data_IF_711152931008
#
_entry.id   IF_711152931008
#
_cell.length_a   1.000
_cell.length_b   1.000
_cell.length_c   1.000
_cell.angle_alpha   90.00
_cell.angle_beta   90.00
_cell.angle_gamma   90.00
#
_symmetry.space_group_name_H-M   'P 1'
#
loop_
_entity.id
_entity.type
_entity.pdbx_description
1 polymer ?
#
# COMPACT_ATOMS: atom_id res chain seq x y z
N UNK A 1 -38.31 -75.45 -40.92
CA UNK A 1 -37.98 -74.35 -40.82
C UNK A 1 -37.62 -74.56 -39.74
N UNK A 2 -36.04 -74.33 -39.51
CA UNK A 2 -35.16 -74.06 -38.13
C UNK A 2 -35.20 -72.50 -37.67
N UNK A 3 -35.48 -72.30 -36.63
CA UNK A 3 -35.78 -71.07 -35.66
C UNK A 3 -34.01 -71.27 -35.29
N UNK A 4 -33.21 -70.09 -35.84
CA UNK A 4 -31.97 -69.52 -35.00
C UNK A 4 -32.24 -68.44 -33.85
N UNK A 5 -32.40 -69.03 -32.85
CA UNK A 5 -31.92 -68.41 -31.61
C UNK A 5 -30.57 -67.48 -31.46
N UNK A 6 -30.76 -65.89 -31.84
CA UNK A 6 -29.72 -65.57 -31.64
C UNK A 6 -29.45 -65.15 -29.61
N UNK A 7 -28.60 -66.13 -29.28
CA UNK A 7 -28.02 -65.42 -27.52
C UNK A 7 -28.40 -64.12 -27.81
N UNK A 8 -28.75 -63.22 -27.00
CA UNK A 8 -28.21 -62.01 -26.49
C UNK A 8 -26.78 -62.43 -25.12
N UNK A 9 -25.86 -62.33 -25.69
CA UNK A 9 -25.24 -62.43 -23.99
C UNK A 9 -24.86 -60.75 -23.38
N UNK A 10 -25.80 -60.80 -22.40
CA UNK A 10 -25.53 -60.16 -21.27
C UNK A 10 -24.18 -59.63 -21.14
N UNK A 11 -23.50 -58.58 -21.59
CA UNK A 11 -22.12 -58.25 -20.83
C UNK A 11 -22.32 -57.38 -20.10
N UNK A 12 -21.73 -58.60 -18.73
CA UNK A 12 -21.96 -57.41 -17.09
C UNK A 12 -21.66 -56.20 -16.89
N UNK A 13 -22.44 -55.15 -16.74
CA UNK A 13 -22.10 -53.81 -17.03
C UNK A 13 -21.39 -53.58 -15.56
N UNK A 14 -20.21 -53.90 -16.49
CA UNK A 14 -18.75 -53.02 -15.88
C UNK A 14 -18.76 -52.12 -14.72
N UNK A 15 -18.89 -51.69 -13.42
CA UNK A 15 -18.91 -50.26 -11.96
C UNK A 15 -17.55 -50.37 -11.61
N UNK A 16 -17.23 -48.88 -11.62
CA UNK A 16 -16.46 -48.80 -11.24
C UNK A 16 -16.93 -47.91 -9.59
N UNK A 17 -16.29 -48.33 -8.71
CA UNK A 17 -16.18 -47.47 -7.31
C UNK A 17 -14.51 -46.76 -7.11
N UNK A 18 -15.10 -45.96 -5.67
CA UNK A 18 -13.91 -44.79 -5.52
C UNK A 18 -13.09 -46.12 -4.72
N UNK A 19 -13.22 -47.05 -4.41
CA UNK A 19 -11.93 -48.34 -4.00
C UNK A 19 -11.24 -48.56 -5.87
N UNK A 20 -11.58 -48.92 -6.57
CA UNK A 20 -10.70 -48.89 -8.14
C UNK A 20 -10.17 -47.36 -7.65
N UNK A 21 -10.51 -46.46 -7.66
CA UNK A 21 -9.44 -45.05 -8.11
C UNK A 21 -8.51 -44.91 -6.82
N UNK A 22 -8.84 -44.91 -5.59
CA UNK A 22 -8.14 -45.04 -4.76
C UNK A 22 -6.57 -46.30 -4.68
N UNK A 23 -7.24 -46.91 -5.46
CA UNK A 23 -5.86 -48.20 -5.71
C UNK A 23 -5.25 -47.69 -6.52
N UNK A 24 -6.08 -47.10 -7.57
CA UNK A 24 -4.98 -46.12 -8.94
C UNK A 24 -4.27 -45.01 -8.44
N UNK A 25 -4.43 -44.46 -6.58
CA UNK A 25 -3.27 -43.87 -6.04
C UNK A 25 -4.13 -41.94 -6.26
N UNK A 26 -5.60 -42.11 -6.49
CA UNK A 26 -6.60 -41.14 -6.18
C UNK A 26 -6.89 -40.83 -4.58
N UNK A 27 -6.92 -39.39 -4.44
CA UNK A 27 -7.27 -38.95 -3.08
C UNK A 27 -8.66 -38.46 -3.12
N UNK A 28 -9.15 -39.12 -1.69
CA UNK A 28 -11.06 -38.17 -2.08
C UNK A 28 -10.40 -36.90 -2.22
N UNK A 29 -11.84 -36.52 -2.96
CA UNK A 29 -12.14 -35.14 -3.16
C UNK A 29 -12.39 -35.05 -4.70
N UNK A 30 -12.58 -33.55 -5.28
CA UNK A 30 -13.21 -33.51 -6.46
C UNK A 30 -12.52 -34.58 -7.90
N UNK A 31 -11.39 -34.52 -7.48
CA UNK A 31 -10.69 -35.30 -8.95
C UNK A 31 -11.36 -36.90 -9.05
N UNK A 32 -11.29 -37.61 -7.64
CA UNK A 32 -11.97 -38.70 -7.90
C UNK A 32 -13.22 -38.29 -7.95
N UNK A 33 -14.54 -37.84 -7.75
CA UNK A 33 -15.51 -37.89 -7.90
C UNK A 33 -15.83 -38.07 -9.84
N UNK A 34 -14.68 -36.71 -10.26
CA UNK A 34 -14.67 -36.65 -12.05
C UNK A 34 -14.42 -37.66 -12.61
N UNK A 35 -13.36 -38.41 -12.00
CA UNK A 35 -12.93 -40.15 -12.26
C UNK A 35 -13.70 -41.15 -12.61
N UNK A 36 -14.41 -40.96 -11.49
CA UNK A 36 -15.14 -42.15 -11.52
C UNK A 36 -16.92 -41.77 -12.42
N UNK A 37 -16.86 -40.27 -12.45
CA UNK A 37 -17.73 -40.43 -13.24
C UNK A 37 -17.63 -40.82 -14.63
N UNK A 38 -16.38 -40.01 -15.11
CA UNK A 38 -16.21 -40.50 -16.90
C UNK A 38 -15.87 -42.07 -16.76
N UNK A 39 -15.04 -42.50 -15.64
CA UNK A 39 -15.14 -44.32 -15.44
C UNK A 39 -16.29 -45.08 -15.79
N UNK A 40 -17.28 -44.78 -14.71
CA UNK A 40 -18.50 -45.50 -15.40
C UNK A 40 -19.04 -45.21 -16.92
N UNK A 41 -19.41 -44.11 -17.41
CA UNK A 41 -19.04 -42.95 -18.83
C UNK A 41 -19.34 -43.92 -19.67
N UNK A 42 -17.61 -44.37 -19.63
CA UNK A 42 -17.08 -45.28 -20.01
C UNK A 42 -17.16 -46.92 -20.45
N UNK A 43 -17.11 -47.37 -19.29
CA UNK A 43 -17.53 -48.77 -18.63
C UNK A 43 -18.77 -50.11 -19.50
N UNK A 44 -18.95 -48.98 -20.35
CA UNK A 44 -20.33 -49.69 -21.36
C UNK A 44 -19.81 -49.50 -22.69
N UNK A 45 -18.34 -49.19 -23.53
CA UNK A 45 -17.88 -49.23 -24.09
C UNK A 45 -16.28 -49.40 -24.75
N UNK A 46 -15.85 -49.28 -23.48
CA UNK A 46 -14.57 -50.07 -23.18
C UNK A 46 -13.88 -51.07 -21.99
N UNK A 47 -13.18 -51.51 -22.19
CA UNK A 47 -12.32 -52.91 -20.96
C UNK A 47 -12.38 -51.95 -20.23
N UNK A 48 -12.19 -52.76 -18.94
CA UNK A 48 -11.95 -52.32 -17.38
C UNK A 48 -10.04 -51.51 -17.35
N UNK A 49 -9.39 -52.41 -18.23
CA UNK A 49 -8.21 -52.42 -18.21
C UNK A 49 -7.94 -51.45 -18.63
N UNK A 50 -8.38 -51.07 -19.99
CA UNK A 50 -8.11 -49.73 -20.59
C UNK A 50 -8.30 -48.64 -20.34
N UNK A 51 -9.64 -48.52 -19.05
CA UNK A 51 -10.01 -47.05 -18.21
C UNK A 51 -9.11 -46.79 -17.52
N UNK A 52 -8.64 -48.07 -16.99
CA UNK A 52 -7.88 -47.55 -15.56
C UNK A 52 -6.50 -47.19 -15.93
N UNK A 53 -5.65 -48.03 -17.07
CA UNK A 53 -4.36 -47.43 -17.66
C UNK A 53 -4.66 -46.06 -17.72
N UNK A 54 -5.79 -45.61 -18.77
CA UNK A 54 -6.19 -44.10 -19.14
C UNK A 54 -5.99 -43.08 -17.68
N UNK A 55 -6.87 -43.78 -16.56
CA UNK A 55 -6.73 -42.69 -15.56
C UNK A 55 -5.83 -42.91 -14.59
N UNK A 56 -4.41 -43.83 -14.86
CA UNK A 56 -3.53 -43.64 -14.51
C UNK A 56 -2.71 -42.67 -14.85
N UNK A 57 -2.89 -42.56 -16.08
CA UNK A 57 -1.64 -41.54 -17.41
C UNK A 57 -2.13 -40.29 -16.94
N UNK A 58 -4.06 -40.04 -17.13
CA UNK A 58 -4.27 -38.55 -16.79
C UNK A 58 -3.69 -37.94 -15.98
N UNK A 59 -4.02 -38.82 -14.29
CA UNK A 59 -3.17 -38.72 -13.13
C UNK A 59 -1.77 -37.70 -13.48
N UNK A 60 -0.89 -38.60 -14.04
CA UNK A 60 0.26 -38.77 -13.99
C UNK A 60 0.88 -37.03 -15.07
N UNK A 61 -0.03 -36.98 -16.01
CA UNK A 61 0.55 -36.02 -16.97
C UNK A 61 -1.20 -35.34 -17.23
N UNK A 62 -1.53 -34.13 -16.30
CA UNK A 62 -3.07 -34.09 -16.44
C UNK A 62 -2.75 -32.99 -18.21
N UNK A 63 -2.08 -32.64 -17.86
CA UNK A 63 -1.29 -31.40 -19.02
C UNK A 63 -1.55 -32.00 -20.61
N UNK A 64 -1.79 -33.05 -20.79
CA UNK A 64 -1.41 -33.79 -21.86
C UNK A 64 -2.57 -34.27 -22.22
N UNK A 65 -3.71 -33.69 -21.60
CA UNK A 65 -5.10 -34.13 -22.00
C UNK A 65 -6.19 -32.93 -21.52
N UNK A 66 -5.85 -31.88 -22.05
CA UNK A 66 -6.42 -30.73 -21.02
C UNK A 66 -7.00 -30.37 -22.34
N UNK A 67 -7.14 -30.82 -23.89
CA UNK A 67 -7.54 -30.68 -24.97
C UNK A 67 -7.94 -32.38 -25.64
N UNK A 68 -8.32 -32.99 -24.31
CA UNK A 68 -8.78 -34.35 -25.12
C UNK A 68 -10.63 -33.97 -24.96
N UNK A 69 -11.39 -34.66 -25.68
CA UNK A 69 -12.78 -34.48 -25.41
C UNK A 69 -13.19 -34.99 -24.51
N UNK A 70 -12.90 -36.47 -23.96
CA UNK A 70 -13.13 -37.39 -23.27
C UNK A 70 -12.51 -37.01 -21.59
N UNK A 71 -11.32 -36.97 -21.77
CA UNK A 71 -10.33 -36.32 -20.56
C UNK A 71 -9.75 -35.45 -19.68
N UNK A 72 -10.16 -34.14 -21.04
CA UNK A 72 -10.44 -32.79 -20.11
C UNK A 72 -10.81 -32.75 -18.96
N UNK A 73 -12.12 -32.55 -18.44
CA UNK A 73 -12.45 -32.35 -17.42
C UNK A 73 -11.57 -33.11 -16.27
N UNK A 74 -11.68 -34.10 -15.78
CA UNK A 74 -10.41 -34.99 -15.13
C UNK A 74 -9.05 -33.90 -15.56
N UNK A 75 -8.53 -34.02 -16.44
CA UNK A 75 -7.10 -33.16 -16.46
C UNK A 75 -7.09 -31.17 -15.75
N UNK A 76 -8.43 -30.82 -16.39
CA UNK A 76 -8.51 -29.24 -15.42
C UNK A 76 -8.67 -29.36 -13.95
N UNK A 77 -9.73 -30.73 -13.48
CA UNK A 77 -10.06 -30.95 -12.34
C UNK A 77 -8.86 -31.33 -11.42
N UNK A 78 -7.66 -31.66 -11.74
CA UNK A 78 -5.69 -32.25 -11.35
C UNK A 78 -4.96 -30.55 -11.60
N UNK A 79 -4.95 -29.88 -12.78
CA UNK A 79 -4.88 -28.50 -12.70
C UNK A 79 -4.94 -27.40 -11.57
N UNK A 80 -6.91 -27.37 -11.42
CA UNK A 80 -7.23 -27.05 -10.36
C UNK A 80 -6.60 -27.26 -9.22
N UNK A 81 -6.92 -28.40 -8.57
CA UNK A 81 -6.69 -29.13 -7.36
C UNK A 81 -4.84 -29.16 -6.99
N UNK A 82 -4.06 -29.09 -8.13
CA UNK A 82 -2.62 -28.62 -8.19
C UNK A 82 -2.16 -27.30 -7.79
N UNK A 83 -3.08 -26.13 -8.53
CA UNK A 83 -3.24 -25.07 -8.40
C UNK A 83 -3.85 -24.72 -6.81
N UNK A 84 -4.84 -25.09 -6.17
CA UNK A 84 -5.22 -24.77 -4.72
C UNK A 84 -4.02 -25.08 -4.09
N UNK A 85 -3.75 -26.63 -4.25
CA UNK A 85 -2.45 -27.12 -3.25
C UNK A 85 -1.35 -26.00 -3.41
N UNK A 86 -0.56 -25.53 -4.37
CA UNK A 86 0.43 -24.76 -4.54
C UNK A 86 0.12 -23.27 -3.41
N UNK A 87 -1.58 -22.69 -3.73
CA UNK A 87 -2.01 -21.69 -3.71
C UNK A 87 -2.03 -21.37 -2.03
N UNK A 88 -2.30 -22.67 -1.38
CA UNK A 88 -2.28 -23.08 0.09
C UNK A 88 -0.89 -23.29 0.72
N UNK A 89 0.27 -23.76 -0.08
CA UNK A 89 1.36 -23.96 0.37
C UNK A 89 2.01 -22.37 0.95
N UNK A 90 2.50 -22.82 2.26
CA UNK A 90 3.18 -21.90 2.90
C UNK A 90 5.19 -21.54 1.84
N UNK A 91 5.11 -20.02 1.33
CA UNK A 91 6.01 -19.67 0.81
C UNK A 91 7.25 -19.62 1.87
N UNK A 92 8.28 -20.17 1.14
CA UNK A 92 9.37 -20.26 2.17
C UNK A 92 9.93 -19.01 2.20
N UNK A 93 11.00 -18.56 3.26
CA UNK A 93 11.92 -17.32 3.14
C UNK A 93 12.86 -17.29 3.26
N UNK A 94 13.85 -16.35 2.34
CA UNK A 94 15.33 -16.55 2.34
C UNK A 94 15.94 -16.85 3.19
N UNK A 95 16.68 -17.43 3.14
CA UNK A 95 18.23 -17.74 4.13
C UNK A 95 19.32 -17.13 3.53
N UNK A 96 20.26 -16.47 4.21
CA UNK A 96 20.22 -16.11 5.61
C UNK A 96 20.36 -14.93 5.77
N UNK A 97 20.30 -13.65 6.83
CA UNK A 97 19.59 -12.13 6.56
C UNK A 97 20.30 -11.89 5.18
N UNK A 98 19.63 -11.07 4.74
CA UNK A 98 20.20 -9.75 3.78
C UNK A 98 20.18 -8.76 3.48
N UNK A 99 21.55 -8.63 3.56
CA UNK A 99 21.94 -6.95 3.45
C UNK A 99 21.39 -6.01 3.08
N UNK A 100 21.38 -4.62 3.83
CA UNK A 100 20.34 -3.48 3.36
C UNK A 100 20.96 -2.18 4.26
N UNK A 101 20.84 -1.11 3.61
CA UNK A 101 21.08 0.21 4.30
C UNK A 101 20.79 0.83 5.25
N UNK A 102 21.43 1.21 6.44
CA UNK A 102 20.99 1.68 7.85
C UNK A 102 21.59 2.74 7.83
N UNK A 103 20.46 3.54 7.92
CA UNK A 103 20.60 4.92 8.67
C UNK A 103 20.31 5.26 9.89
N UNK A 104 21.58 6.14 11.10
CA UNK A 104 21.37 6.24 12.06
C UNK A 104 21.08 5.34 12.78
N UNK A 105 21.42 4.38 12.93
CA UNK A 105 21.10 2.88 13.67
C UNK A 105 21.25 3.05 15.06
N UNK A 106 21.77 3.93 15.70
CA UNK A 106 21.58 4.13 17.37
C UNK A 106 20.50 4.97 17.34
N UNK A 107 19.64 5.01 16.98
CA UNK A 107 18.02 5.06 17.43
C UNK A 107 17.31 4.81 16.63
N UNK A 108 17.72 4.24 16.13
CA UNK A 108 16.57 2.85 15.28
C UNK A 108 16.33 2.06 16.53
N UNK A 109 14.66 1.33 16.56
CA UNK A 109 14.19 0.60 17.37
C UNK A 109 14.77 -0.90 17.22
N UNK A 110 14.87 -1.86 17.74
CA UNK A 110 15.19 -3.04 17.76
C UNK A 110 14.33 -3.70 16.81
N UNK A 111 12.80 -3.57 17.26
CA UNK A 111 11.25 -3.79 16.52
C UNK A 111 11.35 -3.52 15.33
N UNK A 112 12.31 -2.50 14.80
CA UNK A 112 12.00 -1.68 13.39
C UNK A 112 13.10 -2.85 12.11
N UNK A 113 14.12 -3.15 13.38
CA UNK A 113 15.32 -3.76 12.54
C UNK A 113 14.74 -5.21 11.83
N UNK A 114 14.42 -6.04 13.35
CA UNK A 114 13.74 -7.33 13.25
C UNK A 114 12.47 -7.33 12.12
N UNK A 115 11.61 -6.45 11.73
CA UNK A 115 10.80 -6.35 11.12
C UNK A 115 11.40 -6.34 9.76
N UNK A 116 12.26 -5.23 9.42
CA UNK A 116 13.20 -5.30 8.54
C UNK A 116 13.82 -6.38 7.79
N UNK A 117 14.83 -7.33 8.74
CA UNK A 117 15.52 -8.39 8.49
C UNK A 117 14.19 -9.70 7.54
N UNK A 118 12.83 -9.62 8.11
CA UNK A 118 11.91 -10.23 8.15
C UNK A 118 11.39 -10.01 6.38
N UNK A 119 11.26 -8.34 6.31
CA UNK A 119 10.89 -8.07 4.88
C UNK A 119 11.65 -8.04 3.84
N UNK A 120 13.27 -8.34 4.45
CA UNK A 120 14.17 -9.07 3.45
C UNK A 120 14.72 -10.13 3.33
N UNK A 121 13.94 -11.04 3.65
CA UNK A 121 13.90 -12.74 3.95
C UNK A 121 12.82 -12.90 2.41
N UNK A 122 11.82 -12.26 2.28
CA UNK A 122 11.05 -12.72 1.40
C UNK A 122 11.12 -12.72 -0.33
N UNK A 123 10.50 -13.81 -0.77
CA UNK A 123 11.12 -14.38 -2.30
C UNK A 123 11.31 -12.91 -3.41
N UNK A 124 10.30 -12.17 -3.46
CA UNK A 124 10.45 -10.82 -4.06
C UNK A 124 11.48 -9.46 -3.54
N UNK A 125 12.01 -9.70 -2.11
CA UNK A 125 12.36 -8.71 -2.30
C UNK A 125 14.11 -8.77 -2.99
N UNK A 126 14.24 -7.65 -3.23
CA UNK A 126 15.49 -7.31 -3.76
C UNK A 126 16.76 -5.99 -2.69
N UNK A 127 15.91 -4.74 -2.23
CA UNK A 127 16.89 -4.00 -1.66
C UNK A 127 16.11 -3.60 -0.55
N UNK A 128 16.77 -2.73 0.19
CA UNK A 128 16.02 -2.29 1.56
C UNK A 128 16.60 -1.22 2.14
N UNK A 129 16.15 -0.31 2.87
CA UNK A 129 17.06 0.85 3.64
C UNK A 129 15.62 0.90 4.79
N UNK A 130 16.45 1.31 6.07
CA UNK A 130 15.82 2.01 7.26
C UNK A 130 16.50 3.15 7.31
N UNK A 131 15.59 4.14 7.55
CA UNK A 131 15.31 5.75 8.06
C UNK A 131 16.13 5.61 9.33
N UNK A 132 16.32 7.19 9.65
CA UNK A 132 17.28 7.12 10.76
C UNK A 132 15.80 7.26 11.90
N UNK A 133 14.66 7.64 11.71
CA UNK A 133 13.27 7.46 12.68
C UNK A 133 13.03 5.83 12.66
N UNK A 134 13.24 5.47 12.23
CA UNK A 134 12.94 3.96 12.05
C UNK A 134 12.17 3.26 13.26
N UNK A 135 11.22 3.36 12.99
CA UNK A 135 10.57 2.35 14.27
C UNK A 135 9.15 1.34 14.05
N UNK A 136 8.90 0.53 15.01
CA UNK A 136 8.10 -0.80 14.84
C UNK A 136 6.50 -0.37 14.36
N UNK A 137 6.37 -0.85 13.28
CA UNK A 137 5.32 -0.55 12.29
C UNK A 137 4.58 -2.09 12.23
N UNK A 138 3.50 -2.14 11.61
CA UNK A 138 2.64 -3.27 11.01
C UNK A 138 3.66 -3.38 10.04
N UNK A 139 4.08 -5.09 9.17
CA UNK A 139 4.78 -5.23 8.48
C UNK A 139 5.77 -4.96 8.14
N UNK A 140 5.81 -3.61 6.93
CA UNK A 140 6.98 -3.35 6.87
C UNK A 140 7.36 -2.18 8.06
N UNK A 141 8.50 -1.86 8.96
CA UNK A 141 8.56 -0.76 9.83
C UNK A 141 8.29 0.81 9.58
N UNK A 142 7.94 1.80 10.30
CA UNK A 142 8.08 2.70 9.79
C UNK A 142 9.21 3.77 9.59
N UNK A 143 9.32 4.24 8.76
CA UNK A 143 10.54 4.66 8.29
C UNK A 143 11.50 3.43 7.14
N UNK A 144 10.63 2.09 7.08
CA UNK A 144 11.18 1.39 6.52
C UNK A 144 11.10 1.77 4.59
N UNK A 145 12.29 1.28 4.25
CA UNK A 145 12.16 1.63 2.20
C UNK A 145 12.27 0.29 2.48
N UNK A 146 11.65 -0.37 0.86
CA UNK A 146 11.42 -2.13 0.40
C UNK A 146 11.17 -1.92 -1.09
N UNK A 147 12.36 -2.31 -1.57
CA UNK A 147 12.82 -2.38 -3.49
C UNK A 147 11.79 -4.10 -3.47
N UNK A 148 10.94 -4.67 -4.25
CA UNK A 148 10.32 -6.20 -4.50
C UNK A 148 10.16 -6.08 -6.67
N UNK A 149 10.54 -6.81 -6.62
CA UNK A 149 10.14 -7.93 -7.85
C UNK A 149 8.75 -8.06 -8.05
N UNK A 150 8.43 -6.81 -9.21
CA UNK A 150 6.72 -7.55 -9.82
C UNK A 150 5.83 -8.09 -8.66
N UNK A 151 6.27 -7.55 -7.29
CA UNK A 151 5.16 -7.46 -6.52
C UNK A 151 4.75 -6.46 -5.49
N UNK A 152 3.66 -5.65 -5.19
CA UNK A 152 3.61 -5.03 -4.44
C UNK A 152 2.81 -6.28 -2.96
N UNK A 153 3.22 -5.34 -1.62
CA UNK A 153 2.99 -5.74 -0.27
C UNK A 153 1.72 -4.41 -0.07
N UNK A 154 0.40 -4.74 -0.15
CA UNK A 154 -0.40 -3.75 0.26
C UNK A 154 -0.52 -3.23 1.96
N UNK A 155 -0.26 -4.44 2.73
CA UNK A 155 0.20 -3.57 4.31
C UNK A 155 1.91 -3.24 4.57
N UNK A 156 2.59 -3.19 3.47
CA UNK A 156 3.73 -2.97 3.82
C UNK A 156 3.50 -0.57 2.81
N UNK A 157 2.73 -0.69 2.05
CA UNK A 157 2.03 0.32 2.03
C UNK A 157 1.61 1.42 3.05
N UNK A 158 0.64 0.60 3.72
CA UNK A 158 0.12 0.64 5.30
C UNK A 158 -1.41 1.03 4.75
N UNK A 159 -1.78 1.48 5.89
CA UNK A 159 -3.41 1.83 5.84
C UNK A 159 -4.35 3.01 5.35
N UNK A 160 -3.08 4.28 5.38
CA UNK A 160 -3.44 4.80 5.34
C UNK A 160 -2.59 5.66 3.89
N UNK A 161 -2.91 4.74 2.79
CA UNK A 161 -2.11 5.00 1.73
C UNK A 161 -2.57 6.40 1.45
N UNK A 162 -0.66 6.74 0.58
CA UNK A 162 -0.84 8.09 0.18
C UNK A 162 -0.81 9.64 1.28
N UNK A 163 -0.59 9.19 2.58
CA UNK A 163 -0.76 9.37 3.96
C UNK A 163 0.36 10.92 3.42
N UNK A 164 -0.03 12.33 3.60
CA UNK A 164 1.16 13.08 3.14
C UNK A 164 1.18 14.39 4.06
N UNK A 165 2.04 15.36 3.61
CA UNK A 165 2.32 15.94 4.36
C UNK A 165 2.13 17.51 3.33
N UNK A 166 1.70 18.55 3.39
CA UNK A 166 1.60 19.52 2.28
C UNK A 166 1.63 21.00 3.28
N UNK A 167 2.54 21.92 2.34
CA UNK A 167 2.74 23.03 3.11
C UNK A 167 2.41 24.48 2.05
N UNK A 168 1.76 24.99 2.35
CA UNK A 168 1.48 26.52 1.22
C UNK A 168 2.00 27.50 2.09
N UNK A 169 3.05 28.46 1.49
CA UNK A 169 3.30 29.56 2.10
C UNK A 169 2.52 31.06 1.46
N UNK A 170 2.23 31.94 2.23
CA UNK A 170 1.58 32.79 1.66
C UNK A 170 2.06 33.85 1.54
N UNK A 171 1.87 35.18 0.95
CA UNK A 171 2.30 36.59 1.17
C UNK A 171 1.57 37.39 2.23
N UNK A 172 1.85 36.71 3.21
CA UNK A 172 1.28 37.66 4.61
C UNK A 172 2.28 37.47 5.79
N UNK A 173 2.83 39.00 6.22
CA UNK A 173 3.69 38.84 7.20
C UNK A 173 2.84 37.79 8.29
N UNK A 174 4.24 37.94 9.36
CA UNK A 174 3.89 37.30 10.71
C UNK A 174 3.44 37.89 11.52
N UNK A 175 3.31 39.32 11.20
CA UNK A 175 2.61 40.51 12.43
C UNK A 175 1.30 40.47 12.16
N UNK A 176 0.39 40.13 10.57
CA UNK A 176 -0.82 39.96 10.77
C UNK A 176 -1.40 38.80 11.49
N UNK A 177 -0.44 37.78 11.69
CA UNK A 177 -0.87 36.08 12.06
C UNK A 177 -0.94 36.41 13.68
N UNK A 178 0.17 37.03 13.96
CA UNK A 178 -0.27 37.69 15.65
C UNK A 178 -1.22 38.56 15.90
N UNK A 179 -1.07 39.08 15.15
CA UNK A 179 -2.58 40.35 15.50
C UNK A 179 -4.26 39.95 15.37
N UNK A 180 -4.15 39.04 14.30
CA UNK A 180 -5.54 38.36 14.07
C UNK A 180 -5.63 36.70 14.15
N UNK A 181 -4.86 36.24 15.39
CA UNK A 181 -5.09 34.62 15.39
C UNK A 181 -6.28 34.03 15.89
N UNK A 182 -7.38 35.21 16.43
CA UNK A 182 -8.79 34.32 16.26
C UNK A 182 -9.40 34.12 15.15
N UNK A 183 -9.24 35.34 14.06
CA UNK A 183 -9.72 35.01 12.18
C UNK A 183 -9.02 33.62 11.77
N UNK A 184 -7.60 33.09 12.14
CA UNK A 184 -6.95 32.10 11.53
C UNK A 184 -7.80 30.91 12.21
N UNK A 185 -7.71 30.97 14.01
CA UNK A 185 -8.49 30.04 14.41
C UNK A 185 -10.26 29.41 14.16
N UNK A 186 -10.79 30.49 14.03
CA UNK A 186 -11.90 30.30 13.46
C UNK A 186 -12.20 29.97 11.91
N UNK A 187 -10.86 30.52 11.16
CA UNK A 187 -11.39 29.50 9.26
C UNK A 187 -10.78 28.44 9.80
N UNK A 188 -9.83 27.86 10.22
CA UNK A 188 -9.60 26.93 10.48
C UNK A 188 -10.50 25.81 10.96
N UNK A 189 -11.36 26.29 11.93
CA UNK A 189 -12.51 25.19 12.59
C UNK A 189 -13.62 25.62 11.25
N UNK A 190 -13.82 26.37 10.68
CA UNK A 190 -14.75 26.65 9.91
C UNK A 190 -14.71 25.74 8.62
N UNK A 191 -13.60 25.38 8.10
CA UNK A 191 -13.17 25.15 6.86
C UNK A 191 -12.61 23.42 6.07
N UNK A 192 -12.14 22.91 8.27
CA UNK A 192 -11.82 21.52 7.97
C UNK A 192 -12.49 20.97 8.98
N UNK A 193 -12.82 19.44 8.45
CA UNK A 193 -13.44 18.45 9.52
C UNK A 193 -12.69 17.47 10.08
N UNK A 194 -12.31 17.15 11.14
CA UNK A 194 -11.59 16.49 12.31
C UNK A 194 -12.19 14.99 12.69
N UNK A 195 -11.43 14.13 12.76
CA UNK A 195 -12.10 12.62 13.36
C UNK A 195 -12.00 11.67 12.86
N UNK A 196 -12.13 10.77 13.23
CA UNK A 196 -12.31 9.09 12.17
C UNK A 196 -13.58 9.38 11.83
N UNK A 197 -14.26 8.91 10.03
CA UNK A 197 -15.26 8.63 9.55
C UNK A 197 -16.36 10.30 9.67
N UNK A 198 -15.20 11.20 9.84
CA UNK A 198 -16.16 12.63 9.71
C UNK A 198 -16.19 12.77 8.68
N UNK A 199 -16.61 13.51 7.72
CA UNK A 199 -16.54 14.85 6.22
C UNK A 199 -17.66 15.52 6.42
N UNK A 200 -18.26 16.14 5.34
CA UNK A 200 -19.16 16.99 5.14
C UNK A 200 -20.59 16.53 4.33
N UNK A 201 -21.35 17.15 4.65
CA UNK A 201 -22.67 16.75 3.60
C UNK A 201 -23.37 18.05 3.18
N UNK A 202 -24.44 17.64 2.02
CA UNK A 202 -24.89 18.44 1.40
C UNK A 202 -23.87 19.29 0.50
N UNK A 203 -24.22 20.91 0.64
CA UNK A 203 -23.64 22.01 0.49
C UNK A 203 -22.34 22.24 0.44
N UNK A 204 -21.76 21.75 2.15
CA UNK A 204 -20.69 21.78 2.29
C UNK A 204 -19.46 20.91 1.35
N UNK A 205 -20.14 19.72 1.14
CA UNK A 205 -18.86 19.09 0.26
C UNK A 205 -18.66 19.47 -0.90
N UNK A 206 -16.58 19.75 -0.73
CA UNK A 206 -16.05 19.80 -2.03
C UNK A 206 -16.37 18.86 -3.00
N UNK A 207 -16.22 19.91 -4.08
CA UNK A 207 -15.93 18.87 -5.59
C UNK A 207 -14.67 19.15 -5.66
N UNK A 208 -14.12 18.02 -6.48
CA UNK A 208 -12.64 18.30 -6.88
C UNK A 208 -12.43 16.89 -8.26
N UNK A 209 -11.85 16.88 -9.64
CA UNK A 209 -11.48 16.39 -10.56
C UNK A 209 -11.33 15.06 -10.31
N UNK A 210 -10.38 14.78 -9.18
CA UNK A 210 -10.62 12.88 -8.76
C UNK A 210 -11.80 12.21 -8.51
N UNK A 211 -13.06 12.96 -7.97
CA UNK A 211 -14.27 12.15 -8.25
C UNK A 211 -14.45 11.72 -9.37
N UNK A 212 -14.04 12.14 -10.55
CA UNK A 212 -14.19 11.78 -12.37
C UNK A 212 -13.63 10.74 -12.21
N UNK A 213 -12.66 9.87 -11.74
CA UNK A 213 -11.82 9.27 -12.10
C UNK A 213 -12.17 8.11 -12.56
N UNK A 214 -12.07 7.36 -13.77
CA UNK A 214 -12.79 6.09 -14.18
C UNK A 214 -12.63 5.32 -13.35
N UNK A 215 -11.31 4.59 -12.67
CA UNK A 215 -10.90 3.77 -11.62
C UNK A 215 -12.23 3.80 -10.24
N UNK A 216 -13.02 4.73 -9.78
CA UNK A 216 -14.27 4.21 -9.42
C UNK A 216 -15.09 3.57 -10.07
N UNK A 217 -15.00 3.34 -11.33
CA UNK A 217 -16.14 2.59 -12.19
C UNK A 217 -15.51 0.94 -12.02
N UNK A 218 -14.30 0.62 -11.80
CA UNK A 218 -13.56 -0.43 -12.18
C UNK A 218 -13.93 -1.62 -11.38
N UNK A 219 -14.33 -1.63 -10.12
CA UNK A 219 -14.57 -2.64 -9.47
C UNK A 219 -15.56 -2.27 -7.97
N UNK A 220 -16.25 -3.37 -7.85
CA UNK A 220 -17.41 -3.18 -6.75
C UNK A 220 -17.39 -2.49 -5.57
N UNK A 221 -15.92 -2.78 -5.18
CA UNK A 221 -15.48 -2.20 -3.86
C UNK A 221 -15.24 -0.63 -4.49
N UNK A 222 -14.29 0.04 -5.63
CA UNK A 222 -13.97 1.37 -5.90
C UNK A 222 -15.62 1.61 -5.98
N UNK A 223 -17.00 1.07 -6.51
CA UNK A 223 -18.02 1.88 -6.88
C UNK A 223 -18.79 2.40 -5.50
N UNK A 224 -18.55 1.13 -4.64
CA UNK A 224 -19.23 1.23 -3.30
C UNK A 224 -18.47 2.63 -2.00
N UNK A 225 -17.54 2.28 -2.54
CA UNK A 225 -16.52 3.81 -1.80
C UNK A 225 -16.57 5.55 -2.70
N UNK A 226 -17.33 5.42 -3.63
CA UNK A 226 -17.42 6.88 -4.35
C UNK A 226 -18.05 8.47 -3.36
N UNK A 227 -19.09 7.26 -2.72
CA UNK A 227 -20.12 8.50 -2.29
C UNK A 227 -19.03 9.34 -0.79
N UNK A 228 -18.76 7.68 -0.22
CA UNK A 228 -17.98 8.23 1.14
C UNK A 228 -16.70 8.61 0.40
N UNK A 229 -16.10 8.82 -0.28
CA UNK A 229 -14.82 9.93 -0.88
C UNK A 229 -15.47 10.70 -1.15
N UNK A 230 -16.37 11.13 -1.63
CA UNK A 230 -16.93 12.18 -1.92
C UNK A 230 -17.44 13.63 -0.37
N UNK A 231 -17.78 12.18 0.44
CA UNK A 231 -18.20 13.09 1.79
C UNK A 231 -16.66 13.70 2.14
N UNK A 232 -16.25 12.86 2.61
CA UNK A 232 -14.75 13.45 3.32
C UNK A 232 -13.69 14.11 2.42
N UNK A 233 -13.41 14.32 1.40
CA UNK A 233 -12.94 15.44 0.51
C UNK A 233 -12.81 16.82 1.23
N UNK A 234 -11.80 17.08 1.40
CA UNK A 234 -10.89 18.00 2.12
C UNK A 234 -11.35 18.08 3.56
N UNK A 235 -11.62 16.84 3.87
CA UNK A 235 -11.57 16.64 5.80
C UNK A 235 -9.79 15.81 5.68
N UNK A 236 -9.88 16.16 6.93
CA UNK A 236 -7.97 15.96 7.40
C UNK A 236 -7.90 14.73 8.60
N UNK A 237 -9.28 14.00 9.37
CA UNK A 237 -9.43 13.27 9.76
C UNK A 237 -8.50 12.45 11.50
N UNK A 238 -8.23 11.82 11.61
CA UNK A 238 -8.17 11.56 13.08
C UNK A 238 -6.54 11.48 13.25
N UNK A 239 -6.09 10.89 14.57
CA UNK A 239 -4.59 10.33 14.60
C UNK A 239 -3.91 11.28 14.75
N UNK A 240 -2.59 11.27 14.21
CA UNK A 240 -1.78 11.89 13.56
C UNK A 240 -1.62 13.21 12.50
N UNK A 241 -3.43 13.07 12.22
CA UNK A 241 -3.63 13.41 11.46
C UNK A 241 -4.02 15.45 11.89
N UNK A 242 -3.27 16.31 11.31
CA UNK A 242 -3.34 17.96 11.69
C UNK A 242 -3.79 18.57 10.55
N UNK A 243 -4.29 19.59 10.70
CA UNK A 243 -3.81 21.33 10.48
C UNK A 243 -3.70 22.32 11.04
N UNK A 244 -2.90 22.70 10.54
CA UNK A 244 -1.79 24.55 11.38
C UNK A 244 -1.73 25.26 10.91
N UNK A 245 -1.62 26.52 10.56
CA UNK A 245 -0.69 28.06 10.69
C UNK A 245 -0.07 27.85 11.56
N UNK A 246 1.14 28.49 10.75
CA UNK A 246 2.31 29.24 11.41
C UNK A 246 3.29 29.82 10.75
N UNK A 247 4.88 30.09 11.23
CA UNK A 247 5.34 31.29 10.81
C UNK A 247 6.98 29.92 9.79
N UNK A 248 7.15 30.40 8.96
CA UNK A 248 7.88 29.88 8.05
C UNK A 248 9.15 30.56 7.69
N UNK A 249 10.46 30.35 8.38
CA UNK A 249 11.50 30.63 7.94
C UNK A 249 12.36 30.87 6.90
N UNK A 250 12.64 31.08 6.00
CA UNK A 250 13.40 31.43 4.52
C UNK A 250 15.20 31.76 5.46
N UNK A 251 16.02 31.34 5.84
CA UNK A 251 17.27 32.40 5.69
C UNK A 251 17.78 32.91 4.66
N UNK A 252 17.61 32.19 3.62
CA UNK A 252 18.13 32.84 2.24
C UNK A 252 16.85 32.66 0.98
N UNK A 253 16.94 32.60 0.18
CA UNK A 253 16.15 32.88 -1.27
C UNK A 253 16.14 31.66 -1.50
N UNK A 254 14.58 31.00 -1.70
CA UNK A 254 14.66 29.72 -2.22
C UNK A 254 14.06 29.49 -3.95
N UNK A 255 15.23 29.39 -4.42
CA UNK A 255 14.95 29.98 -5.96
C UNK A 255 14.13 28.38 -6.42
N UNK A 256 13.97 27.15 -5.95
CA UNK A 256 13.58 26.44 -6.48
C UNK A 256 12.01 26.58 -6.12
N UNK A 257 11.76 26.44 -4.78
CA UNK A 257 10.51 27.35 -4.69
C UNK A 257 10.45 28.76 -5.17
N UNK A 258 10.70 29.52 -5.85
CA UNK A 258 10.53 30.92 -5.90
C UNK A 258 10.11 31.97 -5.25
N UNK A 259 10.97 32.00 -3.77
CA UNK A 259 10.51 32.53 -2.48
C UNK A 259 11.69 33.11 -1.64
N UNK A 260 11.63 34.87 -2.10
CA UNK A 260 12.72 35.50 -1.23
C UNK A 260 12.81 35.42 0.62
N UNK A 261 14.17 35.42 0.52
CA UNK A 261 14.32 35.50 2.42
C UNK A 261 13.54 36.17 2.84
N UNK A 262 13.00 35.76 4.19
CA UNK A 262 12.39 36.50 5.24
C UNK A 262 11.06 35.33 5.69
N UNK A 263 10.34 36.13 6.42
CA UNK A 263 8.96 35.36 7.10
C UNK A 263 8.11 34.98 6.95
N UNK A 264 7.42 34.20 6.42
CA UNK A 264 5.96 34.21 6.02
C UNK A 264 4.93 33.07 6.93
N UNK A 265 3.28 33.79 6.69
CA UNK A 265 2.81 32.78 6.83
C UNK A 265 3.05 31.63 6.19
N UNK A 266 2.64 30.38 7.02
CA UNK A 266 2.41 29.41 6.36
C UNK A 266 0.98 28.48 7.02
N UNK A 267 0.90 27.62 5.83
CA UNK A 267 -0.37 26.26 6.54
C UNK A 267 0.53 24.70 5.93
N UNK A 268 0.41 24.21 7.56
CA UNK A 268 0.91 22.95 7.21
C UNK A 268 -0.28 21.94 7.44
N UNK A 269 -0.40 20.94 6.56
CA UNK A 269 -1.15 19.63 6.84
C UNK A 269 -0.43 18.50 6.67
N UNK A 270 -1.35 17.31 7.38
CA UNK A 270 -0.58 16.13 7.18
C UNK A 270 -2.36 15.27 7.78
N UNK A 271 -2.36 14.48 6.65
CA UNK A 271 -3.52 14.42 5.91
C UNK A 271 -3.22 12.33 5.10
N UNK A 272 -4.34 11.85 5.05
CA UNK A 272 -4.05 10.38 3.87
C UNK A 272 -5.99 10.30 3.20
N UNK A 273 -5.55 9.59 2.68
CA UNK A 273 -6.86 9.09 2.06
C UNK A 273 -8.27 8.79 2.77
N UNK A 274 -8.25 9.26 3.50
CA UNK A 274 -8.94 9.24 4.75
C UNK A 274 -9.71 7.32 4.55
N UNK A 275 -11.13 7.30 4.64
CA UNK A 275 -11.63 6.07 4.18
C UNK A 275 -12.03 5.12 3.15
N UNK A 276 -11.68 5.97 1.98
CA UNK A 276 -11.36 5.65 0.87
C UNK A 276 -9.95 4.10 1.15
N UNK A 277 -9.14 4.85 1.43
CA UNK A 277 -7.94 4.06 1.27
C UNK A 277 -7.42 3.38 2.48
N UNK A 278 -8.05 3.55 3.55
CA UNK A 278 -8.51 2.72 4.69
C UNK A 278 -8.96 1.65 4.05
N UNK A 279 -9.94 1.49 3.54
CA UNK A 279 -10.85 0.04 3.40
C UNK A 279 -10.33 -0.78 2.28
N UNK A 280 -9.62 0.12 0.75
CA UNK A 280 -8.90 -0.68 0.14
C UNK A 280 -7.38 -1.59 1.01
N UNK A 281 -7.03 -0.79 1.37
CA UNK A 281 -5.86 -1.14 1.70
C UNK A 281 -6.30 -2.35 2.79
N UNK A 282 -7.28 -2.71 3.54
CA UNK A 282 -8.16 -3.36 4.71
C UNK A 282 -8.27 -5.37 3.65
N UNK A 283 -9.29 -4.09 2.25
CA UNK A 283 -9.20 -5.56 1.61
C UNK A 283 -8.23 -5.76 0.85
N UNK A 284 -7.25 -5.41 0.40
CA UNK A 284 -6.46 -6.06 -0.56
C UNK A 284 -5.60 -7.10 0.23
N UNK A 285 -4.88 -6.24 1.86
CA UNK A 285 -4.35 -7.26 2.72
C UNK A 285 -4.69 -8.36 2.80
N UNK A 286 -6.30 -8.60 3.01
CA UNK A 286 -7.04 -9.68 3.15
C UNK A 286 -6.73 -10.70 1.87
N UNK A 287 -7.02 -10.32 0.86
CA UNK A 287 -6.90 -10.68 -0.63
C UNK A 287 -5.56 -11.24 -0.79
N UNK A 288 -4.48 -10.70 -0.31
CA UNK A 288 -2.85 -10.58 -0.36
C UNK A 288 -2.59 -12.19 0.66
N UNK A 289 -2.94 -12.06 1.68
CA UNK A 289 -3.03 -13.01 2.56
C UNK A 289 -3.69 -14.54 2.17
N UNK A 290 -4.40 -14.18 1.39
CA UNK A 290 -5.58 -15.56 0.73
C UNK A 290 -4.34 -15.99 -0.44
N UNK A 291 -3.93 -15.26 -1.12
CA UNK A 291 -3.02 -15.59 -2.56
C UNK A 291 -1.24 -15.91 -1.55
N UNK A 292 -1.32 -15.39 -0.81
CA UNK A 292 0.49 -15.26 -0.42
C UNK A 292 0.52 -15.75 1.04
N UNK A 293 0.56 -16.98 0.83
CA UNK A 293 1.08 -17.61 2.32
C UNK A 293 1.80 -17.70 2.54
N UNK A 294 2.43 -16.65 3.95
CA UNK A 294 3.83 -16.37 4.62
C UNK A 294 3.47 -17.32 5.77
N UNK A 295 5.31 -17.61 6.47
CA UNK A 295 4.48 -18.17 7.92
C UNK A 295 3.96 -17.04 8.76
N UNK A 296 3.59 -17.25 10.12
CA UNK A 296 3.05 -16.40 10.79
C UNK A 296 3.75 -15.16 11.20
N UNK A 297 4.97 -14.88 11.51
CA UNK A 297 5.82 -13.88 11.79
C UNK A 297 5.84 -12.82 10.71
N UNK A 298 5.98 -13.84 9.30
CA UNK A 298 5.60 -12.47 8.16
C UNK A 298 4.74 -12.42 7.70
N UNK A 299 3.35 -12.77 8.11
CA UNK A 299 2.05 -13.03 7.32
C UNK A 299 1.67 -11.26 7.13
N UNK A 300 2.16 -10.02 7.48
CA UNK A 300 1.26 -9.04 7.57
C UNK A 300 2.46 -8.42 6.07
N UNK A 301 3.61 -9.49 5.44
CA UNK A 301 4.41 -8.92 4.30
C UNK A 301 3.31 -9.75 3.10
N UNK A 302 2.28 -10.19 3.20
CA UNK A 302 1.45 -10.72 2.08
C UNK A 302 1.47 -10.20 0.89
N UNK A 303 2.34 -10.93 -0.34
CA UNK A 303 2.44 -9.89 -1.30
C UNK A 303 1.04 -10.00 -2.82
N UNK A 304 0.65 -9.31 -3.95
CA UNK A 304 0.50 -9.65 -4.51
C UNK A 304 1.27 -9.35 -6.12
N UNK A 305 1.51 -10.22 -6.71
CA UNK A 305 1.83 -10.09 -8.03
C UNK A 305 1.48 -9.41 -9.01
N UNK A 306 2.31 -8.44 -9.69
CA UNK A 306 1.46 -7.32 -10.30
C UNK A 306 1.22 -7.94 -12.05
N UNK A 307 1.51 -9.23 -12.23
CA UNK A 307 1.50 -9.98 -12.97
C UNK A 307 -0.60 -10.71 -12.97
N UNK A 308 -0.97 -10.13 -11.77
CA UNK A 308 -2.37 -11.51 -11.16
C UNK A 308 -3.53 -9.97 -11.51
N UNK A 309 -4.70 -10.49 -12.03
CA UNK A 309 -5.69 -9.46 -11.74
C UNK A 309 -6.14 -8.49 -10.28
N UNK A 310 -5.82 -9.23 -9.22
CA UNK A 310 -5.86 -8.80 -7.97
C UNK A 310 -4.40 -7.63 -7.85
N UNK A 311 -2.82 -7.90 -7.88
CA UNK A 311 -2.16 -6.76 -7.84
C UNK A 311 -2.30 -5.90 -9.25
N UNK A 312 -3.11 -6.21 -9.97
CA UNK A 312 -3.37 -4.76 -10.84
C UNK A 312 -4.16 -4.00 -10.65
N UNK A 313 -5.60 -4.86 -10.05
CA UNK A 313 -6.79 -4.21 -9.15
C UNK A 313 -6.08 -2.86 -7.79
N UNK A 314 -5.63 -3.70 -7.40
CA UNK A 314 -4.25 -3.39 -6.19
C UNK A 314 -3.85 -2.14 -6.22
N UNK A 315 -2.78 -2.19 -7.71
CA UNK A 315 -2.30 -0.69 -8.23
C UNK A 315 -2.67 0.40 -8.27
N UNK A 316 -3.87 0.03 -9.03
CA UNK A 316 -4.94 0.72 -9.70
C UNK A 316 -5.30 1.64 -8.35
N UNK A 317 -6.35 0.95 -7.46
CA UNK A 317 -6.86 1.33 -6.14
C UNK A 317 -6.05 2.27 -5.27
N UNK A 318 -4.44 1.59 -5.02
CA UNK A 318 -3.43 2.73 -4.34
C UNK A 318 -3.56 3.82 -4.95
N UNK A 319 -3.11 3.68 -6.43
CA UNK A 319 -3.22 5.18 -7.28
C UNK A 319 -4.08 6.31 -7.01
N UNK A 320 -5.59 5.51 -7.00
CA UNK A 320 -6.64 6.23 -6.69
C UNK A 320 -6.10 7.10 -5.55
N UNK A 321 -6.03 6.14 -4.68
CA UNK A 321 -6.31 6.87 -3.34
C UNK A 321 -5.13 7.41 -2.78
N UNK A 322 -3.96 7.64 -3.19
CA UNK A 322 -3.13 8.60 -3.46
C UNK A 322 -3.05 10.33 -4.42
N UNK A 323 -4.09 9.99 -5.06
CA UNK A 323 -4.24 11.10 -5.88
C UNK A 323 -5.40 11.80 -5.42
N UNK A 324 -6.18 10.54 -4.54
CA UNK A 324 -7.28 11.68 -3.62
C UNK A 324 -6.89 11.92 -2.33
N UNK A 325 -5.87 11.64 -1.95
CA UNK A 325 -5.09 11.88 -0.57
C UNK A 325 -4.75 13.84 -1.37
N UNK A 326 -4.04 13.87 -1.96
CA UNK A 326 -3.21 14.92 -2.78
C UNK A 326 -4.45 15.91 -2.81
N UNK A 327 -5.97 15.21 -3.61
CA UNK A 327 -7.01 16.43 -3.44
C UNK A 327 -7.85 16.76 -2.17
N UNK A 328 -7.38 15.36 -0.87
CA UNK A 328 -7.54 16.48 0.37
C UNK A 328 -7.18 17.62 0.98
N UNK A 329 -5.81 17.44 0.36
CA UNK A 329 -4.56 18.42 0.92
C UNK A 329 -5.29 19.48 -0.29
N UNK A 330 -5.46 19.81 -1.28
CA UNK A 330 -5.68 20.78 -2.19
C UNK A 330 -7.49 21.33 -1.76
N UNK A 331 -7.87 20.48 -1.20
CA UNK A 331 -9.23 21.29 -1.18
C UNK A 331 -9.01 21.87 0.18
N UNK A 332 -8.48 21.62 1.39
CA UNK A 332 -8.23 22.02 2.52
C UNK A 332 -7.14 23.69 2.35
N UNK A 333 -6.02 23.67 1.74
CA UNK A 333 -5.66 24.29 1.43
C UNK A 333 -6.14 25.73 0.77
N UNK A 334 -6.94 25.42 -0.35
CA UNK A 334 -7.68 26.17 -1.04
C UNK A 334 -8.62 26.92 -0.58
N UNK A 335 -10.03 25.59 0.56
CA UNK A 335 -10.39 26.85 1.69
C UNK A 335 -9.94 27.99 2.46
N UNK A 336 -8.48 27.41 2.95
CA UNK A 336 -8.13 28.09 3.62
C UNK A 336 -7.49 29.30 3.11
N UNK A 337 -6.98 29.66 2.23
CA UNK A 337 -6.49 30.35 1.64
C UNK A 337 -7.61 31.32 0.97
N UNK A 338 -8.65 30.63 0.45
CA UNK A 338 -9.81 31.68 0.20
C UNK A 338 -10.50 32.45 1.38
N UNK A 339 -10.85 31.85 2.73
CA UNK A 339 -10.70 32.51 3.82
C UNK A 339 -10.18 33.37 4.08
N UNK A 340 -8.48 33.32 4.05
CA UNK A 340 -7.82 34.60 4.83
C UNK A 340 -7.68 35.65 3.49
N UNK A 341 -7.87 35.46 2.25
CA UNK A 341 -8.02 36.20 1.17
C UNK A 341 -6.15 36.28 0.80
N UNK A 342 -5.14 35.38 1.50
CA UNK A 342 -4.22 35.11 1.17
C UNK A 342 -3.23 34.84 -0.40
N UNK A 343 -2.52 35.50 -0.98
CA UNK A 343 -1.67 35.03 -2.38
C UNK A 343 -0.81 34.28 -1.84
N UNK A 344 -0.57 32.89 -2.62
CA UNK A 344 -0.14 31.81 -2.19
C UNK A 344 1.46 32.20 -3.19
N UNK A 345 2.51 31.85 -2.43
CA UNK A 345 3.73 32.24 -2.49
C UNK A 345 4.41 30.77 -3.12
N UNK A 346 4.72 30.04 -2.27
CA UNK A 346 4.46 28.93 -2.77
C UNK A 346 3.89 27.06 -2.44
N UNK A 347 3.96 25.96 -2.81
CA UNK A 347 3.00 25.16 -2.26
C UNK A 347 4.28 23.56 -2.85
N UNK A 348 4.52 23.23 -1.77
CA UNK A 348 5.04 21.72 -1.34
C UNK A 348 4.27 20.65 -1.08
N UNK A 349 4.26 19.92 -1.75
CA UNK A 349 3.66 18.00 -0.97
C UNK A 349 4.72 16.79 -1.26
N UNK A 350 4.60 15.72 -0.50
CA UNK A 350 4.63 14.93 -0.89
C UNK A 350 4.41 13.61 0.29
N UNK A 351 4.46 12.58 0.03
CA UNK A 351 3.15 11.35 0.37
C UNK A 351 4.63 10.44 1.03
N UNK A 352 4.24 9.51 2.23
CA UNK A 352 5.59 9.12 3.06
C UNK A 352 4.66 7.48 2.85
N UNK A 353 3.66 7.09 2.71
CA UNK A 353 3.03 6.11 2.41
C UNK A 353 2.72 5.18 1.22
N UNK A 354 3.44 4.65 0.28
CA UNK A 354 2.75 4.25 -0.93
C UNK A 354 4.12 3.70 -2.00
N UNK A 355 3.89 2.85 -2.69
CA UNK A 355 4.91 1.95 -3.27
C UNK A 355 4.71 2.44 -5.02
N UNK A 356 5.86 3.01 -5.59
CA UNK A 356 6.91 3.26 -6.51
C UNK A 356 7.20 2.14 -7.33
N UNK A 357 6.90 2.60 -8.78
CA UNK A 357 7.65 2.10 -9.67
C UNK A 357 8.97 3.23 -10.14
N UNK A 358 9.96 2.36 -9.57
CA UNK A 358 11.64 2.76 -9.65
C UNK A 358 12.77 1.99 -10.78
N UNK A 359 13.28 2.41 -11.44
CA UNK A 359 14.73 1.86 -11.97
C UNK A 359 15.71 1.93 -10.61
N UNK A 360 16.21 0.58 -10.45
CA UNK A 360 17.32 0.54 -9.91
C UNK A 360 18.28 -0.69 -10.42
N UNK A 361 19.41 -0.37 -10.57
CA UNK A 361 20.43 -0.91 -11.28
C UNK A 361 19.91 -1.71 -12.89
N UNK A 362 19.23 -0.59 -13.52
CA UNK A 362 18.43 -1.07 -15.07
C UNK A 362 16.85 -2.14 -14.96
N UNK A 363 16.79 -2.38 -13.64
CA UNK A 363 15.72 -3.16 -13.33
C UNK A 363 14.74 -2.24 -12.73
N UNK A 364 13.10 -2.31 -13.08
CA UNK A 364 12.35 -2.31 -12.84
C UNK A 364 11.81 -3.21 -11.38
N UNK A 365 11.72 -1.80 -10.41
CA UNK A 365 10.91 -2.52 -9.25
C UNK A 365 10.04 -1.87 -8.99
N UNK A 366 9.33 -2.56 -7.51
CA UNK A 366 8.47 -1.67 -6.88
C UNK A 366 9.22 -1.59 -5.75
N UNK A 367 9.16 0.02 -5.25
CA UNK A 367 9.56 0.45 -4.14
C UNK A 367 8.78 0.72 -3.02
N UNK A 368 8.59 0.53 -1.90
CA UNK A 368 7.43 0.54 -0.95
C UNK A 368 8.46 1.59 0.27
N UNK A 369 7.96 2.39 0.46
CA UNK A 369 7.98 3.50 1.71
C UNK A 369 6.89 3.67 2.70
N UNK A 370 6.88 3.39 3.64
CA UNK A 370 5.97 3.78 5.13
C UNK A 370 6.96 4.61 5.74
N UNK A 371 5.95 5.38 6.44
CA UNK A 371 6.69 6.66 6.82
C UNK A 371 8.20 7.33 6.46
N UNK A 372 8.55 6.79 4.86
CA UNK A 372 9.76 7.58 4.09
C UNK A 372 8.94 8.22 3.19
N UNK A 373 10.09 9.21 2.32
CA UNK A 373 9.46 9.84 1.17
C UNK A 373 10.47 9.91 0.00
N UNK A 374 10.04 9.85 -1.05
CA UNK A 374 11.37 9.84 -2.21
C UNK A 374 11.44 11.88 -2.11
N UNK A 375 13.28 11.34 -2.18
CA UNK A 375 13.52 12.76 -1.84
C UNK A 375 14.26 13.71 -3.34
N UNK A 376 13.57 14.68 -3.21
CA UNK A 376 14.25 15.53 -4.53
C UNK A 376 13.93 17.13 -4.13
N UNK A 377 14.20 17.65 -5.72
CA UNK A 377 14.20 19.23 -5.31
C UNK A 377 12.50 19.44 -5.21
N UNK A 378 12.33 20.62 -3.89
CA UNK A 378 10.88 20.68 -3.72
C UNK A 378 9.87 19.46 -3.04
N UNK A 379 11.08 18.60 -2.47
CA UNK A 379 10.18 17.94 -1.32
C UNK A 379 10.52 18.49 0.27
N UNK A 380 9.32 18.67 0.96
CA UNK A 380 9.57 18.66 2.37
C UNK A 380 10.12 17.59 3.13
N UNK A 381 10.89 17.44 4.20
CA UNK A 381 11.51 16.60 4.91
C UNK A 381 11.17 16.98 6.55
N UNK A 382 10.67 16.20 7.17
CA UNK A 382 10.96 16.34 8.72
C UNK A 382 12.06 15.59 8.99
N UNK A 383 13.28 16.28 9.80
CA UNK A 383 14.45 14.87 10.11
C UNK A 383 14.37 15.22 12.15
N UNK A 384 14.48 14.02 12.28
CA UNK A 384 15.05 13.83 13.90
C UNK A 384 16.38 14.54 14.41
N UNK A 385 16.48 14.90 15.32
CA UNK A 385 17.60 15.59 15.96
C UNK A 385 18.09 16.81 16.45
N UNK A 386 17.46 17.67 15.92
CA UNK A 386 17.73 19.27 16.35
C UNK A 386 16.83 19.62 17.36
N UNK A 387 16.70 20.68 18.62
CA UNK A 387 15.99 21.29 19.12
C UNK A 387 14.60 22.39 18.09
N UNK A 388 13.67 21.55 18.36
CA UNK A 388 12.74 22.76 17.43
C UNK A 388 12.75 23.73 17.78
N UNK A 389 12.78 24.62 16.51
CA UNK A 389 12.61 26.12 16.83
C UNK A 389 11.16 26.17 16.93
N UNK A 390 10.77 26.87 17.80
CA UNK A 390 8.60 26.71 18.39
C UNK A 390 8.00 27.12 17.55
N UNK A 391 6.97 25.79 16.87
CA UNK A 391 5.68 26.14 16.67
C UNK A 391 5.23 26.59 17.68
N UNK A 392 4.06 27.70 17.84
CA UNK A 392 3.56 27.23 18.60
C UNK A 392 1.83 26.73 17.74
N UNK A 393 1.25 25.89 18.03
CA UNK A 393 -0.29 25.42 17.43
C UNK A 393 -1.14 26.59 18.06
N UNK A 394 -1.58 27.26 17.25
CA UNK A 394 -2.53 28.29 17.49
C UNK A 394 -3.96 27.81 17.19
N UNK A 395 -3.93 26.48 16.53
CA UNK A 395 -4.95 25.90 17.03
C UNK A 395 -4.87 24.77 16.46
N UNK A 396 -4.81 24.02 17.16
CA UNK A 396 -4.71 22.08 17.43
C UNK A 396 -6.17 21.90 17.83
N UNK A 397 -6.80 21.56 16.48
CA UNK A 397 -8.35 20.48 17.02
C UNK A 397 -7.93 19.30 16.70
N UNK A 398 -7.16 18.42 17.37
CA UNK A 398 -7.33 17.29 17.81
C UNK A 398 -8.52 17.27 18.93
N UNK A 399 -9.30 16.15 18.61
CA UNK A 399 -10.16 16.22 20.02
C UNK A 399 -9.80 13.89 20.15
N UNK A 400 -8.88 14.01 20.93
CA UNK A 400 -8.39 12.92 21.56
C UNK A 400 -6.72 13.09 21.61
N UNK A 401 -6.90 12.94 23.46
CA UNK A 401 -5.32 12.84 23.35
C UNK A 401 -5.52 11.01 23.44
N UNK A 402 -4.03 10.82 21.88
CA UNK A 402 -3.79 9.56 22.09
C UNK A 402 -2.63 9.63 23.43
N UNK A 403 -2.88 8.10 24.15
CA UNK A 403 -1.84 8.38 25.26
C UNK A 403 -0.59 7.34 24.87
N UNK A 404 -0.24 7.06 23.62
CA UNK A 404 0.92 5.82 23.54
C UNK A 404 1.77 6.75 22.28
N UNK A 405 1.85 8.36 22.22
CA UNK A 405 3.08 8.98 21.35
C UNK A 405 3.43 9.93 22.09
N UNK A 406 3.49 10.24 23.57
CA UNK A 406 3.98 11.59 24.12
C UNK A 406 5.61 10.34 23.89
N UNK A 407 6.31 11.08 23.11
CA UNK A 407 8.01 11.19 22.71
C UNK A 407 8.22 11.44 20.72
N UNK A 408 7.35 11.07 20.05
CA UNK A 408 7.70 11.32 19.15
C UNK A 408 7.87 12.69 18.47
N UNK A 409 9.49 13.20 19.28
CA UNK A 409 10.21 14.69 18.98
C UNK A 409 10.36 14.37 17.64
N UNK A 410 9.91 15.20 15.85
CA UNK A 410 10.62 14.96 15.45
C UNK A 410 11.52 15.92 15.34
N UNK A 411 13.02 15.54 14.98
CA UNK A 411 14.25 16.57 15.03
C UNK A 411 14.97 15.86 13.67
N UNK A 412 15.43 17.42 13.35
CA UNK A 412 15.85 17.43 11.58
C UNK A 412 17.29 17.13 11.54
N UNK A 413 17.95 16.25 10.72
CA UNK A 413 18.70 16.59 9.67
C UNK A 413 18.52 15.81 8.49
N UNK A 414 19.14 16.79 7.30
CA UNK A 414 18.97 16.63 6.17
C UNK A 414 19.50 15.25 5.13
N UNK A 415 18.49 14.88 4.86
CA UNK A 415 18.92 13.99 3.90
C UNK A 415 18.05 14.20 2.32
N UNK A 416 18.65 14.98 1.73
CA UNK A 416 18.68 15.31 0.25
C UNK A 416 18.77 13.90 -0.75
N UNK A 417 17.94 13.40 -1.22
CA UNK A 417 18.26 12.56 -2.67
C UNK A 417 17.77 13.44 -3.68
N UNK A 418 18.51 13.42 -4.87
CA UNK A 418 18.50 13.60 -6.35
C UNK A 418 17.39 12.71 -6.93
N UNK A 419 17.14 13.45 -8.07
CA UNK A 419 15.78 12.97 -8.67
C UNK A 419 15.96 11.58 -9.77
N UNK A 420 17.23 10.81 -9.14
CA UNK A 420 17.93 9.91 -9.69
C UNK A 420 18.98 8.89 -8.21
N UNK A 421 18.11 7.81 -8.34
CA UNK A 421 18.51 6.68 -7.57
C UNK A 421 19.89 6.63 -7.80
N UNK A 422 21.26 6.57 -6.69
CA UNK A 422 22.56 6.05 -6.49
C UNK A 422 22.53 4.58 -7.01
N UNK A 423 23.18 4.81 -7.97
CA UNK A 423 23.06 2.90 -8.31
C UNK A 423 24.39 2.37 -7.81
N UNK A 424 25.12 2.56 -6.33
CA UNK A 424 25.69 2.04 -5.48
C UNK A 424 25.96 2.85 -3.80
N UNK A 425 26.14 2.00 -3.55
CA UNK A 425 25.81 2.03 -1.83
C UNK A 425 27.00 3.21 -1.62
N UNK A 426 28.49 3.56 -2.40
CA UNK A 426 29.21 4.49 -2.66
C UNK A 426 28.34 5.72 -3.03
N UNK A 427 27.74 6.28 -3.84
CA UNK A 427 26.49 7.21 -4.57
C UNK A 427 25.88 7.86 -3.07
N UNK A 428 25.02 6.86 -2.57
CA UNK A 428 24.20 7.05 -1.61
C UNK A 428 25.11 7.79 0.08
N UNK A 429 26.13 7.37 0.05
CA UNK A 429 27.23 8.06 1.19
C UNK A 429 27.67 9.46 0.74
N UNK A 430 28.06 9.50 -0.91
CA UNK A 430 28.71 10.77 -1.50
C UNK A 430 27.44 11.86 -1.52
N UNK A 431 26.26 11.65 -1.42
CA UNK A 431 24.77 12.48 -1.40
C UNK A 431 24.70 13.09 -0.05
N UNK A 432 25.30 12.34 0.94
CA UNK A 432 24.92 13.09 2.10
C UNK A 432 25.88 14.06 2.96
N UNK A 433 27.12 14.67 2.06
CA UNK A 433 27.36 15.80 1.74
C UNK A 433 27.39 16.94 0.80
N UNK A 434 26.36 17.49 0.27
CA UNK A 434 26.24 18.51 -1.01
C UNK A 434 24.79 18.82 -0.81
N UNK A 435 24.50 20.18 -0.30
CA UNK A 435 23.70 21.24 -0.49
C UNK A 435 22.78 21.32 0.32
N UNK A 436 23.20 22.60 1.23
CA UNK A 436 22.36 23.09 2.81
C UNK A 436 21.37 24.05 1.53
N UNK A 437 20.28 24.11 1.60
CA UNK A 437 19.22 24.64 1.57
C UNK A 437 17.97 24.68 2.98
N UNK A 438 18.07 25.24 3.97
CA UNK A 438 17.33 24.92 5.21
C UNK A 438 15.75 25.54 5.30
N UNK A 439 14.94 25.43 5.54
CA UNK A 439 13.79 25.14 6.09
C UNK A 439 13.47 24.93 7.20
N UNK A 440 13.60 26.38 8.25
CA UNK A 440 13.55 26.25 9.61
C UNK A 440 11.87 26.68 9.94
N UNK A 441 10.95 25.67 10.41
CA UNK A 441 9.85 26.24 10.84
C UNK A 441 10.17 26.28 12.49
N UNK A 442 9.77 27.82 12.70
CA UNK A 442 10.19 28.46 14.08
C UNK A 442 8.68 28.00 14.77
N UNK A 443 8.71 27.50 16.25
CA UNK A 443 7.78 27.01 16.80
C UNK A 443 7.90 27.15 18.43
N UNK A 444 6.63 28.32 18.65
CA UNK A 444 7.25 29.01 20.26
C UNK A 444 6.04 27.91 20.86
N UNK A 445 6.57 27.67 22.11
CA UNK A 445 5.93 27.33 23.03
C UNK A 445 5.75 28.35 23.96
N UNK A 446 4.41 28.16 24.38
CA UNK A 446 3.70 29.42 25.44
C UNK A 446 4.37 29.06 27.01
N UNK A 447 5.43 30.26 27.20
CA UNK A 447 5.56 30.46 28.75
C UNK A 447 4.57 30.13 29.58
N UNK A 448 4.30 29.42 30.59
CA UNK A 448 3.97 28.80 31.67
C UNK A 448 4.24 30.04 32.82
N UNK A 449 3.19 31.02 32.78
CA UNK A 449 3.04 32.07 34.04
C UNK A 449 1.83 31.56 34.75
#
# INVERSE_FOLDING_TARGET
MQCFQFGISHMKTIKFTGKDLLFLGYKEGKTLGVALEIANMLAGTEKKQSILTSLSRVRKKPDDYLNDPVWQPLAQAFVDAAREAAAKAVIALKEPEQAYAIFGKEAIEEGALTQMNIAMQLPVSVAGALMPDAHQGYGLPIGGVLATRNAVIPYGVGVDIGCRMALTVFDIPEAHFFEHRSLYKRELIAHTAFGAGNGFTGKDRAYHQVLDRKEFELTKLLRELKDKAFSQLGSSGGGNHFVEWGIIDFSETDAALGVEKGRYLALLTHSGSRGLGATIAGYYTRVAKDFCKLPAHAANLAYLDLDTEAGQEYWMAMSLAGDYASACHEVIHRKLAKAIGGTVLARVENHHNFAWKELLDGEELIVHRKGATPAGAGVMGIIPGQPQPSFAPLARSSQIPSPTHAGATFQRRDILFPSAVPTTTAQILALLHLNHSFFELNFDKPNNQ
#
